data_IF_145256293338
#
_entry.id   IF_145256293338
#
_cell.length_a   1.000
_cell.length_b   1.000
_cell.length_c   1.000
_cell.angle_alpha   90.00
_cell.angle_beta   90.00
_cell.angle_gamma   90.00
#
_symmetry.space_group_name_H-M   'P 1'
#
loop_
_entity.id
_entity.type
_entity.pdbx_description
1 polymer ?
#
# COMPACT_ATOMS: atom_id res chain seq x y z
N UNK A 1 -2.85 -0.73 10.05
CA UNK A 1 -2.36 -0.89 8.63
C UNK A 1 -1.29 -0.14 8.39
N UNK A 2 -0.35 0.37 7.45
CA UNK A 2 0.64 1.40 7.15
C UNK A 2 0.32 1.94 5.86
N UNK A 3 0.62 3.32 5.60
CA UNK A 3 0.19 3.97 4.30
C UNK A 3 1.63 4.86 3.96
N UNK A 4 1.75 4.34 2.85
CA UNK A 4 3.35 4.78 2.02
C UNK A 4 3.14 5.84 0.92
N UNK A 5 3.35 7.04 1.17
CA UNK A 5 3.62 7.67 -0.07
C UNK A 5 4.77 7.65 -1.01
N UNK A 6 4.39 7.24 -2.14
CA UNK A 6 5.17 7.17 -3.30
C UNK A 6 6.05 8.21 -3.97
N UNK A 7 5.45 9.34 -3.00
CA UNK A 7 6.39 10.67 -3.46
C UNK A 7 5.87 11.36 -5.03
N UNK A 8 6.66 11.99 -5.54
CA UNK A 8 5.52 12.21 -7.68
C UNK A 8 6.36 11.03 -8.26
N UNK A 9 7.30 9.93 -7.45
CA UNK A 9 7.77 8.91 -8.70
C UNK A 9 7.40 7.91 -8.35
N UNK A 10 6.41 7.68 -7.51
CA UNK A 10 6.31 6.27 -6.75
C UNK A 10 7.16 5.63 -6.50
N UNK A 11 8.11 6.06 -5.93
CA UNK A 11 9.59 4.95 -5.97
C UNK A 11 9.93 5.28 -4.27
N UNK A 12 10.12 6.47 -3.74
CA UNK A 12 10.29 7.47 -1.99
C UNK A 12 10.08 6.22 -1.35
N UNK A 13 9.16 4.84 -1.27
CA UNK A 13 9.25 4.08 -0.43
C UNK A 13 9.77 2.77 -0.96
N UNK A 14 9.95 2.54 -2.02
CA UNK A 14 10.84 1.14 -2.48
C UNK A 14 11.92 0.70 -1.25
N UNK A 15 12.63 1.14 -0.69
CA UNK A 15 13.68 0.79 0.92
C UNK A 15 12.42 0.21 1.30
N UNK A 16 11.74 0.58 1.91
CA UNK A 16 10.65 0.60 2.77
C UNK A 16 9.72 -0.95 2.78
N UNK A 17 9.23 -0.62 1.17
CA UNK A 17 8.79 -1.79 0.82
C UNK A 17 9.24 -3.24 0.64
N UNK A 18 10.84 -2.99 0.23
CA UNK A 18 11.82 -4.59 0.77
C UNK A 18 11.76 -4.74 1.91
N UNK A 19 11.47 -3.97 2.78
CA UNK A 19 11.53 -4.27 4.46
C UNK A 19 10.64 -4.66 4.85
N UNK A 20 9.15 -4.43 4.16
CA UNK A 20 7.87 -4.61 4.35
C UNK A 20 7.78 -6.05 4.18
N UNK A 21 8.43 -6.61 2.49
CA UNK A 21 8.10 -7.61 2.04
C UNK A 21 9.10 -8.94 2.71
N UNK A 22 9.91 -8.64 3.22
CA UNK A 22 10.97 -9.56 4.00
C UNK A 22 10.04 -9.82 5.37
N UNK A 23 9.44 -8.60 6.01
CA UNK A 23 8.75 -9.05 7.65
C UNK A 23 7.49 -10.12 7.24
N UNK A 24 7.17 -9.79 6.21
CA UNK A 24 5.35 -10.48 5.53
C UNK A 24 5.97 -11.79 5.43
N UNK A 25 7.34 -12.45 4.61
CA UNK A 25 7.83 -13.33 4.73
C UNK A 25 8.56 -14.19 5.61
N UNK A 26 8.61 -13.52 6.60
CA UNK A 26 9.77 -13.99 7.97
C UNK A 26 8.44 -14.69 8.96
N UNK A 27 7.48 -13.80 8.45
CA UNK A 27 6.02 -13.92 10.11
C UNK A 27 5.40 -14.87 9.21
N UNK A 28 5.21 -15.05 7.54
CA UNK A 28 3.97 -15.90 7.23
C UNK A 28 2.40 -15.32 7.06
N UNK A 29 2.87 -14.37 7.55
CA UNK A 29 1.38 -13.40 7.39
C UNK A 29 1.80 -12.42 6.37
N UNK A 30 0.22 -11.85 5.70
CA UNK A 30 0.22 -10.86 4.70
C UNK A 30 0.04 -9.58 6.12
N UNK A 31 1.42 -9.30 7.16
CA UNK A 31 1.01 -8.07 7.88
C UNK A 31 2.18 -7.31 7.55
N UNK A 32 2.47 -5.99 7.80
CA UNK A 32 1.26 -5.01 8.00
C UNK A 32 0.79 -4.95 6.84
N UNK A 33 -0.63 -4.35 6.70
CA UNK A 33 -1.47 -4.05 5.31
C UNK A 33 -0.94 -2.63 5.26
N UNK A 34 -0.54 -2.63 3.91
CA UNK A 34 -0.15 -1.56 3.04
C UNK A 34 -0.77 -1.06 2.56
N UNK A 35 -1.09 0.77 2.62
CA UNK A 35 -1.58 1.38 1.20
C UNK A 35 -0.61 2.35 0.55
N UNK A 36 -0.48 2.40 -0.52
CA UNK A 36 0.50 3.13 -1.34
C UNK A 36 -0.47 4.63 -1.87
N UNK A 37 0.02 5.58 -1.85
CA UNK A 37 -0.31 6.56 -2.20
C UNK A 37 0.58 7.08 -3.41
N UNK A 38 -0.29 6.72 -4.75
CA UNK A 38 0.04 6.72 -5.71
C UNK A 38 -0.12 7.88 -6.86
N UNK A 39 0.58 8.55 -7.78
CA UNK A 39 0.40 9.41 -8.94
C UNK A 39 -0.11 8.14 -10.01
N UNK A 40 -0.23 7.11 -9.79
CA UNK A 40 -0.87 6.78 -10.86
C UNK A 40 -2.31 5.83 -10.30
N UNK A 41 -3.05 6.12 -11.21
CA UNK A 41 -4.19 5.13 -10.65
C UNK A 41 -4.17 3.57 -11.09
N UNK A 42 -4.60 3.03 -10.67
CA UNK A 42 -4.60 1.39 -10.80
C UNK A 42 -4.62 0.54 -9.66
N UNK A 43 -4.83 -0.74 -9.67
CA UNK A 43 -4.53 -1.82 -8.67
C UNK A 43 -3.05 -2.28 -8.60
N UNK A 44 -2.83 -2.96 -7.10
CA UNK A 44 -1.89 -3.37 -7.03
C UNK A 44 -1.27 -4.26 -8.14
N UNK A 45 -2.02 -5.26 -8.61
CA UNK A 45 -2.11 -5.94 -9.29
C UNK A 45 -1.42 -5.27 -11.13
N UNK A 46 -2.00 -4.43 -11.59
CA UNK A 46 -2.09 -3.54 -12.56
C UNK A 46 -0.50 -3.27 -12.54
N UNK A 47 -0.55 -2.23 -11.08
CA UNK A 47 1.29 -2.01 -10.95
C UNK A 47 2.28 -2.85 -11.04
N UNK A 48 1.80 -4.12 -10.79
CA UNK A 48 3.20 -4.96 -10.45
C UNK A 48 3.45 -5.35 -8.92
N UNK A 49 3.04 -4.51 -8.00
CA UNK A 49 2.93 -4.69 -6.55
C UNK A 49 2.28 -5.39 -5.30
N UNK A 50 1.04 -6.30 -5.91
CA UNK A 50 0.04 -7.23 -5.64
C UNK A 50 1.18 -7.91 -4.36
N UNK A 51 2.24 -8.18 -4.16
CA UNK A 51 3.66 -9.28 -3.22
C UNK A 51 3.61 -7.78 -1.67
N UNK A 52 3.30 -6.76 -1.95
CA UNK A 52 3.41 -5.95 -0.95
C UNK A 52 2.27 -4.53 -0.36
N UNK A 53 2.13 -4.39 -1.50
CA UNK A 53 0.79 -3.66 -1.78
C UNK A 53 -0.60 -4.26 -1.54
N UNK A 54 -1.65 -4.02 -0.65
CA UNK A 54 -2.89 -4.55 -0.35
C UNK A 54 -3.91 -3.17 -1.12
N UNK A 55 -3.52 -2.22 -1.07
CA UNK A 55 -4.21 -1.50 -1.82
C UNK A 55 -3.35 0.13 -2.21
N UNK A 56 -4.23 0.97 -3.58
CA UNK A 56 -3.72 1.74 -4.16
C UNK A 56 -4.27 2.80 -3.86
N UNK A 57 -4.24 4.24 -3.71
CA UNK A 57 -4.77 5.40 -3.58
C UNK A 57 -4.12 6.80 -4.70
N UNK A 58 -4.83 6.48 -5.37
CA UNK A 58 -4.16 7.58 -6.28
C UNK A 58 -4.45 8.94 -6.18
N UNK A 59 -3.81 10.08 -5.95
CA UNK A 59 -3.64 11.43 -5.62
C UNK A 59 -4.27 12.33 -6.68
N UNK A 60 -5.11 13.04 -6.26
CA UNK A 60 -4.89 13.87 -5.04
C UNK A 60 -5.86 12.78 -4.13
N UNK A 61 -5.23 13.16 -3.06
CA UNK A 61 -5.63 12.23 -1.37
C UNK A 61 -7.21 12.93 -1.10
N UNK A 62 -8.01 12.48 -1.01
CA UNK A 62 -8.97 12.80 -0.14
C UNK A 62 -9.48 11.95 1.10
N UNK A 63 -9.65 12.77 2.35
CA UNK A 63 -10.85 11.60 3.47
C UNK A 63 -11.13 10.50 2.43
N UNK A 64 -12.60 10.98 1.60
CA UNK A 64 -13.85 9.68 0.91
C UNK A 64 -12.86 9.36 -0.07
N UNK A 65 -12.22 9.56 -0.31
CA UNK A 65 -10.92 8.20 -1.10
C UNK A 65 -10.40 7.39 -0.53
N UNK A 66 -9.79 7.84 0.74
CA UNK A 66 -8.88 7.38 1.26
C UNK A 66 -9.28 6.37 2.78
N UNK A 67 -10.49 6.87 3.24
CA UNK A 67 -11.47 6.27 4.27
C UNK A 67 -11.79 4.84 4.46
N UNK A 68 -12.38 4.96 3.05
CA UNK A 68 -13.20 3.35 2.89
C UNK A 68 -12.16 2.51 2.79
N UNK A 69 -10.97 2.71 2.18
CA UNK A 69 -9.85 1.46 1.91
C UNK A 69 -9.68 1.31 3.06
N UNK A 70 -8.74 2.34 4.63
CA UNK A 70 -8.33 2.23 5.59
C UNK A 70 -9.36 1.09 5.74
N UNK A 71 -10.12 1.66 5.95
CA UNK A 71 -12.19 0.51 6.88
C UNK A 71 -12.05 -0.64 6.60
N UNK A 72 -11.88 -0.97 5.14
CA UNK A 72 -12.07 -2.16 4.53
C UNK A 72 -10.37 -2.75 4.84
N UNK A 73 -9.18 -2.15 5.03
CA UNK A 73 -8.15 -3.39 5.53
C UNK A 73 -7.68 -3.37 7.01
N UNK A 74 -8.55 -2.44 8.08
CA UNK A 74 -8.57 -2.06 9.67
C UNK A 74 -9.40 -3.40 9.73
N UNK A 75 -10.62 -3.54 8.97
CA UNK A 75 -11.76 -4.64 9.47
C UNK A 75 -11.37 -5.85 9.08
N UNK A 76 -10.36 -6.14 8.53
CA UNK A 76 -9.60 -7.58 8.31
C UNK A 76 -9.27 -7.82 9.51
N UNK A 77 -8.41 -7.13 10.55
CA UNK A 77 -7.71 -7.91 11.18
C UNK A 77 -7.91 -8.34 12.63
#
# INVERSE_FOLDING_TARGET
AVILDGGPDNKDCDPLMSAIDALRRASGKPLPAVILLSTRNGTPESLGLSSVVDAVVAKPITPERLQPVVDRLVGRS
#
